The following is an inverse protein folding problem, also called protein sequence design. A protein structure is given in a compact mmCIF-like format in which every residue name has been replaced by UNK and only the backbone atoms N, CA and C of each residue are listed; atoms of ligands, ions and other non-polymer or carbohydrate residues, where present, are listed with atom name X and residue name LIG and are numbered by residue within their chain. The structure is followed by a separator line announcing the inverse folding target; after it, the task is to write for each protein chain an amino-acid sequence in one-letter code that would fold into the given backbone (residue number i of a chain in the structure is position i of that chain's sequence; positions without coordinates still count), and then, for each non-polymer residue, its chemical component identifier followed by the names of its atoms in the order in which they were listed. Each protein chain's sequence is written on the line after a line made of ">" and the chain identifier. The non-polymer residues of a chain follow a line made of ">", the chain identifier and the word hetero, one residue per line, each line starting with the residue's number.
data_IF_655215814293
#
_entry.id   IF_655215814293
#
_cell.length_a   1.000
_cell.length_b   1.000
_cell.length_c   1.000
_cell.angle_alpha   90.00
_cell.angle_beta   90.00
_cell.angle_gamma   90.00
#
_symmetry.space_group_name_H-M   'P 1'
#
loop_
_entity.id
_entity.type
_entity.pdbx_description
1 polymer ?
#
# COMPACT_ATOMS: atom_id res chain seq x y z
N UNK A 1 -2.43 6.31 11.11
CA UNK A 1 -2.92 6.67 10.02
C UNK A 1 -3.48 5.52 9.43
N UNK A 2 -4.04 5.51 8.27
CA UNK A 2 -4.38 4.37 7.39
C UNK A 2 -4.05 4.43 6.46
N UNK A 3 -2.96 4.02 5.87
CA UNK A 3 -2.58 3.65 3.95
C UNK A 3 -3.15 3.56 3.13
N UNK A 4 -4.42 4.11 3.05
CA UNK A 4 -5.33 3.31 1.51
C UNK A 4 -4.64 4.06 0.38
N UNK A 5 -4.58 3.04 -0.58
CA UNK A 5 -4.44 2.85 -2.07
C UNK A 5 -5.50 3.52 -2.42
N UNK A 6 -5.02 4.91 -3.78
CA UNK A 6 -5.95 5.59 -4.52
C UNK A 6 -5.02 5.81 -5.55
N UNK A 7 -5.72 4.94 -6.95
CA UNK A 7 -5.56 5.70 -8.23
C UNK A 7 -5.76 6.63 -8.94
N UNK A 8 -4.98 7.65 -8.84
CA UNK A 8 -5.39 8.51 -10.45
C UNK A 8 -5.24 8.09 -11.17
N UNK A 9 -5.81 7.68 -12.30
CA UNK A 9 -5.88 7.42 -13.64
C UNK A 9 -6.17 8.53 -14.75
N UNK A 10 -4.87 8.78 -15.56
CA UNK A 10 -5.09 9.99 -16.19
C UNK A 10 -5.87 9.64 -17.30
N UNK A 11 -7.21 10.60 -17.07
CA UNK A 11 -7.82 10.89 -18.37
C UNK A 11 -9.60 10.16 -17.55
N UNK A 12 -9.40 9.29 -16.05
CA UNK A 12 -10.65 8.94 -15.52
C UNK A 12 -10.89 9.48 -14.49
N UNK A 13 -9.51 10.01 -13.68
CA UNK A 13 -10.09 10.57 -12.11
C UNK A 13 -9.52 9.70 -11.20
N UNK A 14 -10.43 9.56 -9.99
CA UNK A 14 -9.53 8.48 -9.14
C UNK A 14 -10.65 7.19 -8.94
N UNK A 15 -10.04 6.62 -8.90
CA UNK A 15 -10.26 4.91 -9.06
C UNK A 15 -10.24 4.48 -7.63
N UNK A 16 -11.18 3.86 -7.00
CA UNK A 16 -11.49 3.26 -5.65
C UNK A 16 -10.88 2.28 -5.57
N UNK A 17 -9.99 1.64 -4.38
CA UNK A 17 -9.55 0.15 -4.32
C UNK A 17 -10.30 -1.11 -4.37
N UNK A 18 -11.76 -0.78 -4.24
CA UNK A 18 -12.73 -1.89 -4.82
C UNK A 18 -13.20 -1.78 -5.89
N UNK A 19 -12.57 -1.17 -7.05
CA UNK A 19 -12.76 -1.15 -8.11
C UNK A 19 -11.18 -1.93 -9.06
N UNK A 20 -10.09 -2.48 -8.08
CA UNK A 20 -9.00 -2.39 -9.29
C UNK A 20 -7.99 -3.62 -8.25
N UNK A 21 -8.44 -3.53 -7.06
CA UNK A 21 -7.44 -4.65 -5.92
C UNK A 21 -8.15 -6.10 -6.56
N UNK A 22 -9.38 -6.40 -7.05
CA UNK A 22 -9.61 -8.08 -7.35
C UNK A 22 -8.82 -8.39 -8.41
N UNK A 23 -8.80 -6.97 -9.52
CA UNK A 23 -7.58 -7.81 -10.55
C UNK A 23 -6.52 -8.26 -10.24
N UNK A 24 -5.76 -7.27 -9.10
CA UNK A 24 -4.63 -7.48 -8.55
C UNK A 24 -4.22 -8.77 -7.96
N UNK A 25 -5.62 -9.19 -7.54
CA UNK A 25 -5.43 -10.20 -6.61
C UNK A 25 -5.83 -11.74 -8.00
N UNK A 26 -6.45 -11.18 -8.80
CA UNK A 26 -7.06 -11.96 -9.75
C UNK A 26 -5.05 -13.10 -10.97
N UNK A 27 -4.53 -11.35 -10.52
CA UNK A 27 -3.32 -11.54 -11.69
C UNK A 27 -2.38 -11.63 -10.58
N UNK A 28 -1.93 -11.57 -9.55
CA UNK A 28 -1.15 -11.78 -8.74
C UNK A 28 -0.15 -10.66 -8.37
N UNK A 29 -0.45 -9.29 -9.01
CA UNK A 29 0.34 -8.30 -8.84
C UNK A 29 0.13 -7.26 -7.77
N UNK A 30 -0.74 -7.59 -6.86
CA UNK A 30 -1.33 -7.68 -5.30
C UNK A 30 0.27 -7.57 -4.42
N UNK A 31 0.81 -8.71 -4.62
CA UNK A 31 1.90 -8.82 -3.71
C UNK A 31 3.02 -8.00 -4.40
N UNK A 32 3.96 -7.91 -5.50
CA UNK A 32 4.10 -6.83 -5.92
C UNK A 32 4.08 -5.13 -5.59
N UNK A 33 2.56 -5.24 -6.05
CA UNK A 33 2.53 -3.46 -5.45
C UNK A 33 2.14 -3.43 -4.05
N UNK A 34 2.13 -4.53 -3.30
CA UNK A 34 1.72 -4.08 -1.86
C UNK A 34 3.27 -4.21 -0.99
N UNK A 35 4.35 -4.43 -1.80
CA UNK A 35 5.90 -4.40 -1.54
C UNK A 35 6.01 -2.67 -1.66
N UNK A 36 5.70 -2.57 -2.52
CA UNK A 36 6.02 -0.80 -3.15
C UNK A 36 5.05 0.11 -1.83
N UNK A 37 3.80 -0.75 -1.94
CA UNK A 37 2.76 -0.05 -0.63
C UNK A 37 4.02 0.51 0.35
N UNK A 38 4.15 -0.84 0.84
CA UNK A 38 5.43 -0.79 2.41
C UNK A 38 6.49 -0.01 2.76
N UNK A 39 6.94 0.21 1.38
CA UNK A 39 8.41 1.00 1.27
C UNK A 39 7.83 2.25 1.08
N UNK A 40 6.62 2.78 0.38
CA UNK A 40 6.36 4.13 0.11
C UNK A 40 6.02 4.72 1.93
N UNK A 41 5.37 3.55 2.67
CA UNK A 41 4.66 3.77 3.73
C UNK A 41 5.69 4.12 4.52
N UNK A 42 6.92 3.19 4.60
CA UNK A 42 8.33 3.52 5.44
C UNK A 42 8.76 5.07 4.71
N UNK A 43 9.15 5.18 3.52
CA UNK A 43 9.44 6.52 3.15
C UNK A 43 8.73 8.25 3.76
N UNK A 44 7.64 7.51 3.81
CA UNK A 44 6.60 8.53 4.54
C UNK A 44 6.69 8.78 5.63
N UNK A 45 6.79 7.67 6.36
CA UNK A 45 7.46 8.16 7.82
C UNK A 45 8.27 8.88 8.27
N UNK A 46 9.40 8.06 7.24
CA UNK A 46 10.87 8.98 7.14
C UNK A 46 10.50 10.39 7.25
N UNK A 47 9.87 10.98 6.25
CA UNK A 47 9.69 11.93 5.69
C UNK A 47 9.20 12.68 7.27
N UNK A 48 7.92 12.37 7.82
CA UNK A 48 7.28 12.79 8.96
C UNK A 48 8.05 13.15 9.67
N UNK A 49 9.65 11.98 9.97
CA UNK A 49 9.99 12.17 11.62
C UNK A 49 11.53 13.30 10.76
N UNK A 50 12.00 14.01 9.77
CA UNK A 50 12.23 14.93 9.39
C UNK A 50 11.76 16.20 9.88
N UNK A 51 10.53 16.06 9.49
CA UNK A 51 9.71 17.26 10.13
C UNK A 51 9.31 17.38 11.10
N UNK A 52 10.30 16.83 12.09
CA UNK A 52 9.48 16.99 13.27
C UNK A 52 8.12 16.19 14.00
N UNK A 53 7.18 15.29 13.40
CA UNK A 53 6.31 15.01 13.77
C UNK A 53 6.51 13.13 14.13
N UNK A 54 6.57 13.20 15.12
CA UNK A 54 6.84 12.06 16.33
C UNK A 54 5.72 11.37 16.48
N UNK A 55 5.94 10.19 16.45
CA UNK A 55 4.61 8.65 17.19
C UNK A 55 3.90 8.63 16.03
N UNK A 56 4.18 8.54 14.70
CA UNK A 56 3.25 8.29 13.65
C UNK A 56 2.98 6.75 13.29
N UNK A 57 1.85 6.10 13.80
CA UNK A 57 1.57 4.96 13.62
C UNK A 57 1.00 4.98 12.27
N UNK A 58 1.47 4.44 11.46
CA UNK A 58 0.91 3.78 9.83
C UNK A 58 0.73 2.15 9.88
N UNK A 59 -0.90 2.25 9.50
CA UNK A 59 -1.60 0.90 9.00
C UNK A 59 -1.51 0.64 7.76
N UNK A 60 -0.89 -0.80 7.42
CA UNK A 60 -1.07 -1.20 5.73
C UNK A 60 -2.08 -1.84 5.80
N UNK A 61 -2.95 -2.09 4.73
CA UNK A 61 -3.14 -3.03 4.02
C UNK A 61 -2.66 -4.50 3.57
N UNK A 62 -2.66 -5.61 4.05
CA UNK A 62 -2.05 -6.49 3.30
C UNK A 62 -3.22 -7.59 2.81
N UNK A 63 -3.15 -8.03 1.42
CA UNK A 63 -3.89 -9.19 1.01
C UNK A 63 -3.58 -10.61 2.08
N UNK A 64 -4.40 -11.93 2.15
CA UNK A 64 -4.20 -12.83 2.46
C UNK A 64 -2.99 -13.43 1.57
N UNK A 65 -2.86 -13.35 -0.06
CA UNK A 65 -1.97 -13.59 -0.52
C UNK A 65 -0.53 -13.24 -0.58
N UNK A 66 -0.57 -11.87 -0.32
CA UNK A 66 0.95 -11.31 -0.14
C UNK A 66 1.61 -11.70 1.49
N UNK A 67 0.72 -11.46 2.31
CA UNK A 67 1.10 -12.68 3.65
C UNK A 67 1.57 -13.82 3.78
N UNK A 68 1.37 -14.77 2.53
CA UNK A 68 1.56 -16.02 2.46
C UNK A 68 2.80 -16.52 1.50
N UNK A 69 2.72 -15.33 0.32
CA UNK A 69 3.71 -15.33 -1.13
C UNK A 69 4.48 -14.44 -0.55
N UNK A 70 4.88 -13.19 0.18
CA UNK A 70 5.72 -12.14 0.28
C UNK A 70 6.31 -12.21 1.57
N UNK A 71 7.07 -11.30 1.51
CA UNK A 71 8.08 -11.34 2.76
C UNK A 71 7.64 -10.97 4.48
N UNK A 72 6.62 -11.03 4.60
CA UNK A 72 5.66 -11.02 5.42
C UNK A 72 5.79 -11.74 6.73
N UNK A 73 6.07 -13.56 6.26
CA UNK A 73 6.32 -14.20 6.74
C UNK A 73 7.41 -14.30 7.42
N UNK A 74 7.89 -14.20 8.55
CA UNK A 74 9.51 -13.77 9.39
C UNK A 74 10.26 -14.69 9.10
#
# INVERSE_FOLDING_TARGET
>A
VEALLRWHRPGHGLVYPAEFVPVLEETGMVVRIGDWIVDEACRQIAEWNEQGVREVRVAVNVSSRQFVEGDLEG
#
